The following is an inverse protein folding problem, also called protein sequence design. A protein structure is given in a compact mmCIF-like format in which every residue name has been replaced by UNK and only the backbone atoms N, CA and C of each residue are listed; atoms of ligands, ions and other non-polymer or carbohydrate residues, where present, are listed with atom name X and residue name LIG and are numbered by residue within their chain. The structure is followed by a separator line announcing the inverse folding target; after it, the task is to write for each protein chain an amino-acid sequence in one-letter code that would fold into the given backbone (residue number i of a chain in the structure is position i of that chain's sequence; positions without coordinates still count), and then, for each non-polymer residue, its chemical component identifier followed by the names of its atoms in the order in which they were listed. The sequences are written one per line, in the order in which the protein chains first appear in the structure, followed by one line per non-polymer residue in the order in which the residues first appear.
data_IF_862815240191
#
_entry.id   IF_862815240191
#
_cell.length_a   1.000
_cell.length_b   1.000
_cell.length_c   1.000
_cell.angle_alpha   90.00
_cell.angle_beta   90.00
_cell.angle_gamma   90.00
#
_symmetry.space_group_name_H-M   'P 1'
#
loop_
_entity.id
_entity.type
_entity.pdbx_description
1 polymer ?
#
# COMPACT_ATOMS: atom_id res chain seq x y z
N UNK A 1 -13.40 8.77 -3.26
CA UNK A 1 -12.52 8.26 -3.61
C UNK A 1 -11.22 8.65 -3.82
N UNK A 2 -10.36 7.93 -3.02
CA UNK A 2 -9.40 8.53 -2.05
C UNK A 2 -8.51 8.82 -3.51
N UNK A 3 -7.52 10.27 -3.28
CA UNK A 3 -6.86 10.50 -4.61
C UNK A 3 -5.43 10.18 -4.38
N UNK A 4 -5.36 8.83 -4.60
CA UNK A 4 -3.99 7.88 -4.41
C UNK A 4 -3.26 8.20 -6.27
N UNK A 5 -2.05 8.82 -5.72
CA UNK A 5 -1.40 9.23 -7.00
C UNK A 5 0.24 8.44 -6.98
N UNK A 6 0.84 8.15 -8.06
CA UNK A 6 2.05 7.40 -7.88
C UNK A 6 2.78 8.18 -7.49
N UNK A 7 3.59 7.33 -6.78
CA UNK A 7 4.74 8.73 -6.37
C UNK A 7 6.10 8.33 -6.88
N UNK A 8 6.28 7.85 -7.71
CA UNK A 8 7.19 7.65 -9.43
C UNK A 8 7.25 8.36 -10.49
N UNK A 9 5.99 8.73 -10.30
CA UNK A 9 5.33 9.19 -11.93
C UNK A 9 4.33 10.69 -11.68
N UNK A 10 3.69 10.63 -10.70
CA UNK A 10 2.92 11.71 -10.31
C UNK A 10 1.39 11.43 -10.62
N UNK A 11 1.29 10.26 -11.60
CA UNK A 11 -0.09 10.16 -12.00
C UNK A 11 -1.21 9.49 -11.33
N UNK A 12 -2.28 10.06 -11.31
CA UNK A 12 -3.17 9.46 -10.38
C UNK A 12 -4.30 9.00 -10.85
N UNK A 13 -4.04 8.74 -12.05
CA UNK A 13 -4.55 6.92 -12.37
C UNK A 13 -4.24 5.48 -11.70
N UNK A 14 -4.57 4.98 -10.78
CA UNK A 14 -3.84 4.13 -9.82
C UNK A 14 -5.12 3.15 -10.17
N UNK A 15 -4.71 1.99 -9.82
CA UNK A 15 -5.46 0.57 -9.38
C UNK A 15 -4.99 0.08 -8.73
N UNK A 16 -6.05 -0.23 -7.68
CA UNK A 16 -5.51 -1.58 -6.70
C UNK A 16 -5.17 -2.71 -7.33
N UNK A 17 -3.68 -3.49 -6.57
CA UNK A 17 -3.90 -5.04 -7.12
C UNK A 17 -3.98 -5.61 -6.18
N UNK A 18 -3.36 -5.77 -5.51
CA UNK A 18 -3.76 -6.49 -4.49
C UNK A 18 -3.78 -6.11 -3.10
N UNK A 19 -4.52 -6.34 -2.33
CA UNK A 19 -4.40 -6.31 -0.85
C UNK A 19 -3.90 -7.45 0.60
N UNK A 20 -3.96 -6.85 1.68
CA UNK A 20 -2.88 -7.90 2.42
C UNK A 20 -1.57 -8.32 2.41
N UNK A 21 -1.20 -7.55 1.41
CA UNK A 21 0.41 -8.15 1.25
C UNK A 21 1.25 -8.48 2.63
N UNK A 22 2.42 -9.16 2.60
CA UNK A 22 3.14 -9.48 3.57
C UNK A 22 4.96 -8.72 2.50
N UNK A 23 5.03 -8.10 2.95
CA UNK A 23 6.81 -7.91 3.02
C UNK A 23 7.64 -8.25 3.87
N UNK A 24 8.83 -8.72 2.99
CA UNK A 24 10.19 -8.78 3.37
C UNK A 24 11.15 -8.53 3.14
N UNK A 25 12.19 -7.90 3.50
CA UNK A 25 13.22 -7.22 3.32
C UNK A 25 14.35 -7.85 3.60
N UNK A 26 15.61 -7.77 3.15
CA UNK A 26 16.88 -8.44 3.61
C UNK A 26 17.58 -6.85 3.49
N UNK A 27 17.94 -6.32 4.76
CA UNK A 27 18.71 -5.18 5.05
C UNK A 27 20.19 -5.43 5.52
N UNK A 28 21.60 -5.25 5.13
CA UNK A 28 22.66 -5.25 6.36
C UNK A 28 22.57 -6.95 6.28
N UNK A 29 21.97 -8.14 5.68
CA UNK A 29 22.34 -9.16 6.07
C UNK A 29 21.05 -9.69 6.78
N UNK A 30 20.64 -9.18 7.96
CA UNK A 30 19.06 -9.31 8.66
C UNK A 30 17.87 -9.01 7.93
N UNK A 31 17.32 -10.08 7.86
CA UNK A 31 15.90 -10.28 7.34
C UNK A 31 14.96 -9.84 8.27
N UNK A 32 14.53 -8.76 7.56
CA UNK A 32 13.20 -8.02 8.14
C UNK A 32 11.98 -8.15 7.67
N UNK A 33 11.37 -8.92 7.82
CA UNK A 33 9.83 -9.21 7.73
C UNK A 33 8.94 -8.23 8.91
N UNK A 34 8.37 -7.18 7.88
CA UNK A 34 7.72 -6.82 8.85
C UNK A 34 6.01 -6.99 8.42
N UNK A 35 5.76 -8.11 9.52
CA UNK A 35 4.37 -8.37 9.41
C UNK A 35 2.93 -7.66 10.01
N UNK A 36 3.80 -6.33 11.02
CA UNK A 36 2.37 -5.52 11.51
C UNK A 36 1.41 -4.88 11.09
N UNK A 37 1.89 -4.59 9.74
CA UNK A 37 0.72 -4.01 8.80
C UNK A 37 0.57 -4.02 7.63
N UNK A 38 -0.80 -4.72 7.23
CA UNK A 38 -1.37 -5.20 6.29
C UNK A 38 -0.89 -3.97 5.10
N UNK A 39 0.04 -4.14 3.64
CA UNK A 39 -0.06 -3.56 2.85
C UNK A 39 -1.06 -3.72 1.72
N UNK A 40 -1.31 -2.77 0.91
CA UNK A 40 -1.94 -2.57 -0.42
C UNK A 40 -1.18 -2.27 -1.51
N UNK A 41 -1.14 -3.19 -2.41
CA UNK A 41 -0.31 -3.01 -3.28
C UNK A 41 -1.23 -2.10 -4.72
N UNK A 42 -0.37 -1.27 -5.26
CA UNK A 42 -0.85 -0.43 -6.62
C UNK A 42 -0.10 -0.73 -7.64
N UNK A 43 -1.03 -0.09 -9.01
CA UNK A 43 0.17 -0.05 -10.00
C UNK A 43 -0.33 0.70 -10.76
N UNK A 44 0.29 2.04 -11.80
CA UNK A 44 -0.22 2.92 -12.50
C UNK A 44 -0.05 2.48 -14.00
N UNK A 45 -0.74 3.30 -14.92
CA UNK A 45 -0.50 2.67 -16.54
C UNK A 45 0.67 2.60 -16.57
N UNK A 46 1.77 3.61 -16.17
CA UNK A 46 2.83 3.23 -16.70
C UNK A 46 4.23 2.50 -15.89
N UNK A 47 3.18 0.93 -15.49
CA UNK A 47 3.52 -0.02 -14.88
C UNK A 47 4.55 0.00 -13.35
N UNK A 48 4.60 1.03 -12.95
CA UNK A 48 5.05 1.39 -11.54
C UNK A 48 4.24 0.48 -10.09
N UNK A 49 4.73 -0.06 -9.82
CA UNK A 49 4.25 -0.62 -8.42
C UNK A 49 4.32 -0.18 -7.28
N UNK A 50 3.64 0.29 -6.16
CA UNK A 50 4.04 0.54 -5.00
C UNK A 50 3.06 -0.04 -4.04
N UNK A 51 3.28 0.35 -2.53
CA UNK A 51 2.55 -0.56 -1.45
C UNK A 51 2.62 1.14 -1.02
N UNK A 52 1.26 1.11 -0.28
CA UNK A 52 0.60 1.65 1.16
C UNK A 52 0.23 0.65 2.20
N UNK A 53 0.23 1.23 3.22
CA UNK A 53 -0.33 0.49 4.94
C UNK A 53 -1.78 1.04 4.04
N UNK A 54 -2.68 -0.32 4.27
CA UNK A 54 -4.23 -0.34 4.40
C UNK A 54 -4.65 0.29 5.23
N UNK A 55 -4.74 1.10 6.48
CA UNK A 55 -4.99 2.18 7.17
C UNK A 55 -5.01 3.07 6.54
N UNK A 56 -4.23 3.49 5.49
CA UNK A 56 -4.05 4.99 4.86
C UNK A 56 -4.90 5.14 3.71
N UNK A 57 -5.07 4.01 3.76
CA UNK A 57 -6.66 3.90 2.25
C UNK A 57 -7.76 3.98 2.79
N UNK A 58 -8.09 3.20 3.98
CA UNK A 58 -10.01 3.54 3.79
C UNK A 58 -9.91 5.02 5.26
N UNK A 59 -11.12 5.36 4.81
CA UNK A 59 -11.58 6.48 5.33
C UNK A 59 -11.59 6.04 6.64
N UNK A 60 -11.70 7.05 7.64
CA UNK A 60 -11.72 6.97 9.28
C UNK A 60 -12.61 6.45 9.59
N UNK A 61 -13.60 6.85 8.89
CA UNK A 61 -15.49 6.56 8.79
C UNK A 61 -15.42 4.92 9.08
N UNK A 62 -14.78 4.30 8.53
CA UNK A 62 -15.06 2.78 8.55
C UNK A 62 -14.05 2.15 9.72
N UNK A 63 -13.24 2.66 10.23
CA UNK A 63 -12.74 2.27 11.57
C UNK A 63 -13.11 2.37 12.80
N UNK A 64 -14.17 3.17 12.82
CA UNK A 64 -14.99 3.49 14.19
C UNK A 64 -16.21 2.15 14.00
N UNK A 65 -17.07 1.46 13.02
CA UNK A 65 -17.92 0.31 12.94
C UNK A 65 -17.31 -1.03 13.96
N UNK A 66 -16.01 -1.31 14.29
CA UNK A 66 -14.65 -2.53 14.50
C UNK A 66 -14.50 -1.84 16.07
N UNK A 67 -14.90 -0.76 16.45
CA UNK A 67 -13.89 -0.86 18.10
C UNK A 67 -15.19 -1.33 19.16
#
# INVERSE_FOLDING_TARGET
MHDVSCPLCANSTVALLLTKVNFSATLDGENFVDETQPLAAFICPKSHIFFLRERDIVPEALLQLTA
#
